data_IF_572150687654
#
_entry.id   IF_572150687654
#
_cell.length_a   1.000
_cell.length_b   1.000
_cell.length_c   1.000
_cell.angle_alpha   90.00
_cell.angle_beta   90.00
_cell.angle_gamma   90.00
#
_symmetry.space_group_name_H-M   'P 1'
#
loop_
_entity.id
_entity.type
_entity.pdbx_description
1 polymer ?
#
# COMPACT_ATOMS: atom_id res chain seq x y z
N UNK A 1 -14.73 3.04 -24.23
CA UNK A 1 -14.39 3.99 -22.68
C UNK A 1 -15.38 3.37 -21.87
N UNK A 2 -15.22 2.56 -20.83
CA UNK A 2 -16.26 2.41 -20.10
C UNK A 2 -16.57 3.58 -19.49
N UNK A 3 -17.87 3.37 -19.14
CA UNK A 3 -18.63 5.19 -17.86
C UNK A 3 -18.07 4.81 -16.85
N UNK A 4 -17.32 6.02 -16.12
CA UNK A 4 -17.24 6.08 -14.45
C UNK A 4 -18.39 5.60 -13.85
N UNK A 5 -20.11 5.65 -14.25
CA UNK A 5 -20.95 6.01 -14.04
C UNK A 5 -21.11 3.64 -13.31
N UNK A 6 -20.34 2.91 -13.85
CA UNK A 6 -20.05 1.39 -14.01
C UNK A 6 -19.37 0.95 -13.13
N UNK A 7 -18.74 1.70 -12.10
CA UNK A 7 -17.36 1.07 -11.66
C UNK A 7 -17.92 0.49 -10.20
N UNK A 8 -18.50 -0.80 -9.88
CA UNK A 8 -18.62 -1.17 -9.02
C UNK A 8 -16.94 -1.31 -8.05
N UNK A 9 -17.32 -1.32 -6.51
CA UNK A 9 -16.09 -1.48 -5.77
C UNK A 9 -16.10 -3.05 -4.91
N UNK A 10 -14.76 -3.53 -5.73
CA UNK A 10 -14.90 -5.29 -5.27
C UNK A 10 -14.44 -4.95 -4.02
N UNK A 11 -14.45 -6.80 -3.26
CA UNK A 11 -14.15 -6.72 -1.82
C UNK A 11 -13.71 -7.99 -1.18
N UNK A 12 -12.36 -8.20 -0.50
CA UNK A 12 -12.41 -9.58 -0.02
C UNK A 12 -12.27 -9.07 1.18
N UNK A 13 -12.96 -9.97 2.12
CA UNK A 13 -13.37 -9.66 3.25
C UNK A 13 -13.85 -8.67 3.58
N UNK A 14 -13.21 -7.85 4.90
CA UNK A 14 -13.53 -6.32 5.24
C UNK A 14 -12.67 -5.46 3.83
N UNK A 15 -11.77 -5.18 3.20
CA UNK A 15 -11.10 -4.84 2.29
C UNK A 15 -12.01 -4.60 1.37
N UNK A 16 -12.15 -3.47 0.98
CA UNK A 16 -12.64 -2.80 -0.51
C UNK A 16 -11.54 -2.19 -1.07
N UNK A 17 -11.39 -2.26 -2.22
CA UNK A 17 -10.85 -1.84 -3.44
C UNK A 17 -11.00 -1.72 -5.10
N UNK A 18 -10.52 -1.20 -5.95
CA UNK A 18 -11.08 -1.11 -7.20
C UNK A 18 -9.58 -1.47 -8.19
N UNK A 19 -8.82 -2.70 -8.36
CA UNK A 19 -7.77 -2.34 -9.03
C UNK A 19 -7.69 -2.88 -10.36
N UNK A 20 -6.94 -2.92 -11.84
CA UNK A 20 -7.22 -3.56 -13.10
C UNK A 20 -6.52 -5.08 -12.89
N UNK A 21 -6.06 -5.58 -11.97
CA UNK A 21 -6.02 -6.83 -12.53
C UNK A 21 -5.09 -7.69 -11.01
N UNK A 22 -5.94 -8.46 -9.90
CA UNK A 22 -5.18 -8.97 -9.07
C UNK A 22 -4.00 -10.08 -9.09
N UNK A 23 -4.27 -10.54 -10.52
CA UNK A 23 -3.23 -11.78 -10.93
C UNK A 23 -1.80 -10.90 -10.47
N UNK A 24 -1.22 -10.19 -10.74
CA UNK A 24 -0.58 -9.08 -10.77
C UNK A 24 0.26 -9.58 -9.35
N UNK A 25 -0.37 -9.39 -8.45
CA UNK A 25 0.14 -9.36 -6.91
C UNK A 25 1.41 -9.62 -6.34
N UNK A 26 1.27 -11.07 -7.06
CA UNK A 26 2.84 -11.89 -6.87
C UNK A 26 4.10 -10.58 -7.50
N UNK A 27 4.11 -10.47 -8.57
CA UNK A 27 4.85 -9.73 -9.25
C UNK A 27 5.31 -8.72 -8.75
N UNK A 28 4.12 -7.66 -8.00
CA UNK A 28 4.04 -6.66 -7.53
C UNK A 28 5.06 -7.02 -6.04
N UNK A 29 4.73 -7.31 -5.00
CA UNK A 29 5.59 -8.02 -3.70
C UNK A 29 6.94 -8.64 -4.68
N UNK A 30 7.37 -8.82 -5.35
CA UNK A 30 8.45 -8.89 -5.73
C UNK A 30 9.20 -7.47 -5.75
N UNK A 31 8.32 -6.55 -6.64
CA UNK A 31 9.15 -5.45 -6.58
C UNK A 31 9.12 -4.58 -5.50
N UNK A 32 8.28 -4.67 -4.66
CA UNK A 32 8.25 -3.99 -3.81
C UNK A 32 9.29 -4.68 -2.82
N UNK A 33 9.71 -5.76 -2.15
CA UNK A 33 10.75 -5.85 -1.51
C UNK A 33 12.17 -5.64 -2.63
N UNK A 34 12.58 -5.36 -3.83
CA UNK A 34 13.18 -4.56 -4.33
C UNK A 34 13.39 -3.49 -3.52
N UNK A 35 12.27 -2.59 -4.09
CA UNK A 35 12.30 -1.63 -3.63
C UNK A 35 12.69 -1.13 -1.79
N UNK A 36 11.97 -1.90 -1.35
CA UNK A 36 12.50 -1.58 0.61
C UNK A 36 14.19 -1.53 0.64
N UNK A 37 15.03 -2.21 -0.17
CA UNK A 37 17.22 -1.92 -0.22
C UNK A 37 16.81 -0.64 -1.01
N UNK A 38 16.04 0.09 -1.62
CA UNK A 38 16.65 1.68 -2.07
C UNK A 38 15.59 2.59 -1.36
N UNK A 39 15.34 2.02 -0.18
CA UNK A 39 14.29 3.44 0.62
C UNK A 39 14.71 3.32 2.38
N UNK A 40 15.92 3.12 2.48
CA UNK A 40 16.01 3.08 3.77
C UNK A 40 15.94 4.08 5.11
N UNK A 41 15.71 4.60 4.84
CA UNK A 41 14.63 5.76 5.26
C UNK A 41 13.67 5.10 6.26
N UNK A 42 12.69 4.81 4.98
CA UNK A 42 11.07 4.20 5.46
C UNK A 42 11.51 2.82 6.15
N UNK A 43 12.79 1.97 5.81
CA UNK A 43 12.68 0.73 6.47
C UNK A 43 13.42 1.08 8.08
N UNK A 44 14.36 1.96 8.47
CA UNK A 44 14.64 2.53 9.77
C UNK A 44 13.43 3.35 10.37
N UNK A 45 12.76 3.93 10.01
CA UNK A 45 11.61 4.18 10.61
C UNK A 45 10.44 3.03 11.06
N UNK A 46 10.66 2.23 10.20
CA UNK A 46 9.47 0.40 11.16
C UNK A 46 10.35 0.21 12.03
N UNK A 47 11.46 -0.06 12.14
CA UNK A 47 12.76 -0.60 12.93
C UNK A 47 12.69 0.46 14.09
N UNK A 48 12.67 1.81 14.40
CA UNK A 48 12.48 2.65 14.86
C UNK A 48 11.24 2.79 15.82
N UNK A 49 10.04 2.95 15.19
CA UNK A 49 8.99 3.19 15.87
C UNK A 49 7.48 1.78 15.46
N UNK A 50 8.05 0.59 15.28
CA UNK A 50 6.91 -0.64 14.51
C UNK A 50 6.65 -1.20 16.10
N UNK A 51 7.43 -1.08 17.57
CA UNK A 51 6.85 -1.09 18.90
C UNK A 51 6.03 -0.28 19.17
N UNK A 52 6.28 1.37 18.72
CA UNK A 52 5.80 2.21 19.47
C UNK A 52 4.38 2.58 19.00
N UNK A 53 4.15 1.88 17.74
CA UNK A 53 3.24 1.64 16.85
C UNK A 53 2.12 3.24 17.13
N UNK A 54 3.12 4.25 16.71
CA UNK A 54 2.57 5.93 16.32
C UNK A 54 1.35 6.55 16.05
N UNK A 55 1.05 5.72 15.00
CA UNK A 55 0.20 5.74 14.06
C UNK A 55 -1.24 4.79 14.68
N UNK A 56 -1.51 4.33 15.75
CA UNK A 56 -2.62 3.21 15.96
C UNK A 56 -3.78 3.61 16.46
N UNK A 57 -5.11 3.67 15.77
CA UNK A 57 -5.86 3.89 15.74
C UNK A 57 -6.04 5.31 14.42
N UNK A 58 -4.99 5.46 13.47
CA UNK A 58 -5.09 6.91 12.47
C UNK A 58 -5.67 5.79 11.57
N UNK A 59 -6.64 7.31 11.01
CA UNK A 59 -7.31 6.98 9.54
C UNK A 59 -6.97 7.95 8.60
N UNK A 60 -5.90 7.17 7.53
CA UNK A 60 -5.33 7.96 6.74
C UNK A 60 -5.85 7.43 5.22
N UNK A 61 -5.88 8.98 4.37
CA UNK A 61 -6.65 9.07 3.03
C UNK A 61 -5.18 9.61 2.43
N UNK A 62 -5.26 8.49 1.44
CA UNK A 62 -3.91 9.12 0.50
C UNK A 62 -4.22 9.22 -0.63
N UNK A 63 -4.05 10.38 -1.54
CA UNK A 63 -4.40 10.28 -3.03
C UNK A 63 -2.90 10.52 -3.19
N UNK A 64 -2.33 10.08 -3.52
CA UNK A 64 -0.84 9.80 -4.63
C UNK A 64 -1.10 8.86 -5.59
N UNK A 65 0.52 9.14 -6.27
CA UNK A 65 0.77 8.11 -7.24
C UNK A 65 1.22 6.42 -7.00
N UNK A 66 -0.33 6.03 -7.18
CA UNK A 66 0.05 4.39 -6.83
C UNK A 66 1.18 3.53 -7.35
N UNK A 67 2.14 4.10 -6.88
CA UNK A 67 3.43 3.55 -7.98
C UNK A 67 4.38 1.92 -6.79
N UNK A 68 5.43 1.10 -6.70
CA UNK A 68 6.33 0.63 -5.98
C UNK A 68 6.42 1.06 -4.71
N UNK A 69 6.90 2.30 -4.95
CA UNK A 69 7.66 3.29 -3.78
C UNK A 69 6.63 3.68 -2.92
N UNK A 70 4.85 4.21 -3.19
CA UNK A 70 4.60 4.81 -2.87
C UNK A 70 3.40 2.76 -1.80
N UNK A 71 4.07 2.07 -2.57
CA UNK A 71 3.73 0.74 -1.42
C UNK A 71 4.65 0.52 -0.38
N UNK A 72 5.34 0.58 -0.28
CA UNK A 72 6.60 0.86 0.66
C UNK A 72 6.32 1.71 1.62
N UNK A 73 6.06 3.05 1.42
CA UNK A 73 5.08 3.80 1.97
C UNK A 73 4.28 3.34 3.07
N UNK A 74 2.97 3.28 2.28
CA UNK A 74 1.95 2.55 2.83
C UNK A 74 2.18 1.00 3.52
N UNK A 75 3.03 0.57 3.66
CA UNK A 75 3.34 -0.62 4.43
C UNK A 75 4.18 -0.12 5.43
N UNK A 76 5.04 1.03 5.39
CA UNK A 76 5.65 1.50 6.52
C UNK A 76 4.49 2.39 7.24
N UNK A 77 3.01 2.92 7.14
CA UNK A 77 2.07 3.33 8.13
C UNK A 77 1.37 2.43 8.54
N UNK A 78 1.20 1.23 8.01
CA UNK A 78 0.42 -0.04 8.57
C UNK A 78 1.75 -0.57 9.34
N UNK A 79 2.90 -0.77 9.55
CA UNK A 79 3.70 -1.23 10.13
C UNK A 79 3.84 -1.45 11.93
#
# INVERSE_FOLDING_TARGET
>A
MADIADLAVDSTGSLEYKVRDLSLAEAGRHQIRLAEYEMPGLMELRREYGEEQPLAGARIAGSIHMTVQTAVLIETLTA
#
